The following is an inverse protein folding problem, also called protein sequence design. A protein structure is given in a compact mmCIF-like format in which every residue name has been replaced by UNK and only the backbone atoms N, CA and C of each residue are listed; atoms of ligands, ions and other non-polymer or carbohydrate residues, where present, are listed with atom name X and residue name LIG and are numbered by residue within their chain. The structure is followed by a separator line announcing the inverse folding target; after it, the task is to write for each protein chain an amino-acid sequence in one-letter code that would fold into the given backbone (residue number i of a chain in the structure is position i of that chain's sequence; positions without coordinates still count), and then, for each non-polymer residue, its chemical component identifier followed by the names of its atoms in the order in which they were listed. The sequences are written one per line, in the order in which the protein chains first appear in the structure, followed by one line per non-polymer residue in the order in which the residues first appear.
data_IF_022707779614
#
_entry.id   IF_022707779614
#
_cell.length_a   1.000
_cell.length_b   1.000
_cell.length_c   1.000
_cell.angle_alpha   90.00
_cell.angle_beta   90.00
_cell.angle_gamma   90.00
#
_symmetry.space_group_name_H-M   'P 1'
#
loop_
_entity.id
_entity.type
_entity.pdbx_description
1 polymer ?
#
# COMPACT_ATOMS: atom_id res chain seq x y z
N UNK A 1 18.24 25.46 -13.30
CA UNK A 1 19.08 24.04 -12.87
C UNK A 1 17.92 23.55 -11.82
N UNK A 2 18.51 24.16 -10.26
CA UNK A 2 17.86 23.92 -9.04
C UNK A 2 16.00 23.84 -9.28
N UNK A 3 15.54 24.60 -9.25
CA UNK A 3 13.97 24.75 -9.87
C UNK A 3 13.27 22.92 -10.43
N UNK A 4 14.42 22.72 -11.64
CA UNK A 4 14.50 21.62 -12.52
C UNK A 4 14.28 20.31 -11.87
N UNK A 5 14.82 20.04 -10.79
CA UNK A 5 15.07 19.00 -10.01
C UNK A 5 14.45 19.37 -8.85
N UNK A 6 13.68 20.24 -8.36
CA UNK A 6 12.40 20.08 -7.62
C UNK A 6 10.94 19.78 -7.98
N UNK A 7 10.65 19.96 -9.53
CA UNK A 7 10.03 19.74 -10.59
C UNK A 7 10.17 17.70 -10.35
N UNK A 8 11.58 16.96 -10.95
CA UNK A 8 11.49 16.55 -11.33
C UNK A 8 11.19 15.39 -10.08
N UNK A 9 12.14 15.69 -8.95
CA UNK A 9 11.20 15.22 -7.42
C UNK A 9 10.02 15.04 -7.26
N UNK A 10 9.17 16.22 -7.28
CA UNK A 10 7.47 16.04 -7.09
C UNK A 10 6.78 15.35 -8.19
N UNK A 11 7.16 15.27 -9.58
CA UNK A 11 6.69 14.06 -10.57
C UNK A 11 7.10 12.84 -10.13
N UNK A 12 8.31 12.49 -9.94
CA UNK A 12 8.66 11.24 -9.38
C UNK A 12 7.77 10.58 -8.32
N UNK A 13 7.84 11.54 -7.49
CA UNK A 13 6.51 11.38 -5.96
C UNK A 13 4.97 10.87 -6.45
N UNK A 14 4.56 12.06 -7.14
CA UNK A 14 3.31 12.35 -7.54
C UNK A 14 2.84 10.73 -8.58
N UNK A 15 3.74 10.81 -9.45
CA UNK A 15 3.57 9.71 -10.29
C UNK A 15 3.44 8.34 -9.83
N UNK A 16 4.51 8.04 -8.90
CA UNK A 16 4.72 6.68 -8.08
C UNK A 16 2.96 6.40 -7.76
N UNK A 17 2.96 7.65 -6.57
CA UNK A 17 1.40 7.56 -5.90
C UNK A 17 0.64 7.33 -6.93
N UNK A 18 0.30 8.24 -8.06
CA UNK A 18 -0.94 7.92 -9.04
C UNK A 18 -0.78 6.75 -9.49
N UNK A 19 0.56 6.23 -9.58
CA UNK A 19 0.18 4.90 -10.03
C UNK A 19 0.49 3.47 -9.42
N UNK A 20 0.35 3.52 -8.01
CA UNK A 20 0.05 2.44 -6.82
C UNK A 20 -1.35 3.23 -6.47
N UNK A 21 -1.57 3.93 -6.67
CA UNK A 21 -3.41 3.95 -6.79
C UNK A 21 -4.53 3.66 -7.39
N UNK A 22 -3.65 3.44 -8.81
CA UNK A 22 -4.53 2.97 -9.97
C UNK A 22 -4.31 1.23 -9.99
N UNK A 23 -3.05 1.00 -9.51
CA UNK A 23 -3.17 -0.42 -9.20
C UNK A 23 -4.13 -0.93 -8.13
N UNK A 24 -4.73 -0.07 -6.70
CA UNK A 24 -5.49 -0.49 -6.15
C UNK A 24 -7.10 -0.45 -6.72
N UNK A 25 -7.35 0.76 -7.69
CA UNK A 25 -8.26 0.71 -8.41
C UNK A 25 -8.60 -0.60 -9.19
N UNK A 26 -7.77 -0.91 -9.73
CA UNK A 26 -8.40 -1.90 -10.72
C UNK A 26 -7.72 -3.26 -9.81
N UNK A 27 -7.72 -3.44 -8.57
CA UNK A 27 -6.93 -4.86 -8.12
C UNK A 27 -6.12 -5.60 -8.41
N UNK A 28 -4.79 -4.91 -8.93
CA UNK A 28 -3.92 -5.59 -9.43
C UNK A 28 -2.45 -5.00 -8.36
N UNK A 29 -2.82 -4.81 -7.22
CA UNK A 29 -1.57 -4.46 -6.18
C UNK A 29 -0.26 -5.09 -6.30
N UNK A 30 0.70 -4.95 -6.67
CA UNK A 30 1.49 -5.67 -6.96
C UNK A 30 2.29 -6.23 -5.80
N UNK A 31 2.82 -7.45 -5.30
CA UNK A 31 2.85 -8.56 -4.47
C UNK A 31 4.34 -7.92 -3.43
N UNK A 32 5.26 -6.82 -4.90
CA UNK A 32 6.87 -6.25 -4.83
C UNK A 32 6.34 -5.21 -4.99
N UNK A 33 6.44 -4.07 -4.09
CA UNK A 33 6.23 -2.53 -3.41
C UNK A 33 7.72 -1.96 -3.67
N UNK A 34 8.94 -3.15 -3.66
CA UNK A 34 10.11 -2.43 -3.56
C UNK A 34 10.39 -1.45 -4.95
N UNK A 35 9.85 -1.45 -5.88
CA UNK A 35 10.33 -0.23 -7.23
C UNK A 35 9.36 1.21 -6.99
N UNK A 36 8.22 1.06 -6.61
CA UNK A 36 7.61 2.12 -5.89
C UNK A 36 8.39 2.72 -5.01
N UNK A 37 8.73 2.16 -3.85
CA UNK A 37 9.59 2.52 -2.69
C UNK A 37 11.07 3.62 -3.28
N UNK A 38 11.46 2.67 -3.82
CA UNK A 38 12.77 3.18 -4.50
C UNK A 38 12.62 4.36 -5.32
N UNK A 39 11.43 4.51 -6.39
CA UNK A 39 11.71 5.78 -6.82
C UNK A 39 11.06 6.98 -6.09
N UNK A 40 9.78 6.74 -5.17
CA UNK A 40 9.48 8.07 -3.60
C UNK A 40 10.93 8.22 -3.09
N UNK A 41 11.82 7.39 -2.45
CA UNK A 41 13.34 7.16 -2.15
C UNK A 41 13.91 9.03 -2.87
N UNK A 42 13.91 7.81 -3.99
CA UNK A 42 14.63 8.52 -5.60
C UNK A 42 14.29 10.14 -5.61
N UNK A 43 12.64 10.66 -5.72
CA UNK A 43 11.87 11.37 -5.98
C UNK A 43 12.28 12.11 -4.82
N UNK A 44 12.18 11.96 -3.09
CA UNK A 44 11.68 12.72 -2.08
C UNK A 44 13.51 13.11 -2.03
N UNK A 45 14.47 12.13 -2.12
CA UNK A 45 15.94 12.93 -2.28
C UNK A 45 16.22 14.23 -3.12
N UNK A 46 16.06 13.57 -4.18
CA UNK A 46 16.05 14.96 -5.52
C UNK A 46 15.17 16.20 -4.68
N UNK A 47 14.02 16.19 -4.14
CA UNK A 47 12.85 17.15 -4.10
C UNK A 47 13.52 18.10 -2.91
N UNK A 48 14.43 17.28 -1.67
CA UNK A 48 15.12 17.05 -0.07
C UNK A 48 16.40 18.17 -1.27
N UNK A 49 17.22 17.84 -2.14
CA UNK A 49 18.45 18.42 -2.39
C UNK A 49 17.90 19.75 -3.08
N UNK A 50 16.87 19.88 -3.67
CA UNK A 50 16.20 21.16 -4.55
C UNK A 50 16.08 22.11 -2.94
N UNK A 51 15.64 22.13 -2.25
CA UNK A 51 15.24 22.76 -0.95
C UNK A 51 16.58 23.21 -0.90
N UNK A 52 17.34 22.04 -0.30
CA UNK A 52 19.34 22.46 0.29
C UNK A 52 20.39 23.19 -0.84
N UNK A 53 19.84 22.85 -1.95
CA UNK A 53 20.52 23.65 -2.78
C UNK A 53 20.47 25.29 -2.94
N UNK A 54 19.10 25.20 -2.52
CA UNK A 54 18.43 26.90 -2.99
C UNK A 54 16.82 26.69 -2.57
N UNK A 55 17.17 27.30 -1.47
CA UNK A 55 15.85 27.19 -0.40
C UNK A 55 14.94 28.85 -0.85
N UNK A 56 13.89 28.57 -1.72
CA UNK A 56 12.83 29.25 -2.27
C UNK A 56 10.95 29.28 -2.24
N UNK A 57 10.88 29.94 -2.48
CA UNK A 57 9.19 29.76 -2.38
C UNK A 57 8.76 28.04 -3.52
N UNK A 58 8.96 28.45 -4.52
CA UNK A 58 9.30 26.98 -5.55
C UNK A 58 10.13 25.88 -5.27
N UNK A 59 11.06 26.01 -4.37
CA UNK A 59 11.54 24.66 -4.57
C UNK A 59 11.42 23.84 -3.04
N UNK A 60 10.60 24.91 -2.31
CA UNK A 60 9.64 24.85 -0.97
C UNK A 60 8.57 23.87 -1.38
N UNK A 61 7.26 24.99 -2.07
CA UNK A 61 6.03 24.30 -2.53
C UNK A 61 6.24 23.30 -3.14
N UNK A 62 6.88 22.61 -4.05
CA UNK A 62 7.04 21.91 -4.73
C UNK A 62 7.88 20.25 -3.72
N UNK A 63 8.96 20.98 -3.17
CA UNK A 63 9.61 19.41 -2.52
C UNK A 63 9.22 19.27 -1.25
N UNK A 64 8.20 20.14 -0.39
CA UNK A 64 8.28 19.87 0.96
C UNK A 64 6.94 18.49 0.84
N UNK A 65 5.98 18.66 0.13
CA UNK A 65 4.73 17.90 -0.44
C UNK A 65 5.29 16.73 -0.77
N UNK A 66 6.32 16.94 -1.81
CA UNK A 66 6.84 15.72 -2.34
C UNK A 66 7.41 15.06 -1.08
N UNK A 67 8.29 14.89 -0.64
CA UNK A 67 9.23 14.60 0.61
C UNK A 67 8.28 14.06 1.57
N UNK A 68 6.84 14.72 1.89
CA UNK A 68 6.08 14.49 3.04
C UNK A 68 5.21 13.27 2.26
N UNK A 69 4.52 13.25 1.12
CA UNK A 69 3.81 12.33 0.36
C UNK A 69 4.84 11.09 0.29
N UNK A 70 6.18 11.01 0.05
CA UNK A 70 6.84 9.96 -0.21
C UNK A 70 7.21 9.20 1.32
N UNK A 71 7.02 10.06 2.42
CA UNK A 71 7.35 9.42 4.03
C UNK A 71 6.42 9.01 4.10
N UNK A 72 5.16 9.52 3.69
CA UNK A 72 3.42 9.06 3.75
C UNK A 72 3.60 7.81 3.54
N UNK A 73 3.86 7.18 2.20
CA UNK A 73 3.50 6.29 1.55
C UNK A 73 4.53 5.16 1.79
N UNK A 74 5.94 5.61 2.42
CA UNK A 74 6.70 4.60 2.69
C UNK A 74 6.51 3.74 4.11
N UNK A 75 5.83 5.07 4.73
CA UNK A 75 5.33 4.48 6.30
C UNK A 75 3.94 3.74 6.03
N UNK A 76 3.15 3.20 4.96
CA UNK A 76 2.42 2.63 5.13
C UNK A 76 2.54 1.68 4.20
N UNK A 77 3.55 0.87 3.23
CA UNK A 77 4.63 0.04 3.11
C UNK A 77 4.97 -0.53 3.75
N UNK A 78 5.67 -0.11 4.89
CA UNK A 78 5.99 -0.75 6.16
C UNK A 78 4.70 -1.10 6.95
N UNK A 79 3.72 -0.94 7.34
CA UNK A 79 2.62 -1.12 7.36
C UNK A 79 1.85 -2.76 7.14
N UNK A 80 2.63 -3.40 5.58
CA UNK A 80 1.94 -4.17 5.17
C UNK A 80 2.02 -5.54 5.26
N UNK A 81 2.78 -5.69 6.11
CA UNK A 81 3.36 -7.39 6.84
C UNK A 81 1.79 -8.08 6.66
N UNK A 82 2.26 -8.94 4.99
CA UNK A 82 1.50 -10.13 5.03
C UNK A 82 1.54 -10.93 6.42
N UNK A 83 0.77 -11.93 7.29
CA UNK A 83 1.55 -12.85 7.64
C UNK A 83 2.60 -13.54 6.81
N UNK A 84 3.15 -14.56 7.39
CA UNK A 84 3.77 -15.56 6.40
C UNK A 84 2.99 -16.65 6.73
N UNK A 85 2.50 -16.87 5.59
CA UNK A 85 1.82 -17.73 5.30
C UNK A 85 1.54 -18.57 3.68
N UNK A 86 1.80 -19.82 3.53
CA UNK A 86 1.80 -20.67 2.44
C UNK A 86 -0.01 -20.51 2.18
N UNK A 87 -0.19 -20.45 0.46
CA UNK A 87 -1.65 -20.44 0.24
C UNK A 87 -1.83 -21.76 0.51
N UNK A 88 -3.15 -21.88 1.33
CA UNK A 88 -3.89 -22.63 1.87
C UNK A 88 -4.99 -23.33 1.41
N UNK A 89 -5.34 -22.85 0.50
CA UNK A 89 -6.94 -22.95 -0.62
C UNK A 89 -7.01 -22.77 -2.09
N UNK A 90 -7.24 -23.63 -2.92
CA UNK A 90 -7.21 -23.56 -4.11
C UNK A 90 -8.76 -23.67 -4.77
N UNK A 91 -9.00 -23.44 -5.86
CA UNK A 91 -10.11 -23.29 -6.46
C UNK A 91 -10.60 -25.13 -6.74
N UNK A 92 -11.65 -25.81 -6.30
CA UNK A 92 -11.75 -27.05 -6.97
C UNK A 92 -11.14 -27.88 -5.62
N UNK A 93 -10.52 -27.39 -4.73
CA UNK A 93 -10.12 -28.35 -3.22
C UNK A 93 -11.54 -28.18 -2.86
N UNK A 94 -11.59 -29.11 -1.34
CA UNK A 94 -11.93 -29.30 -0.47
C UNK A 94 -11.72 -27.54 0.49
N UNK A 95 -12.61 -27.02 1.02
CA UNK A 95 -12.45 -25.73 2.01
C UNK A 95 -11.59 -26.38 3.48
N UNK A 96 -11.10 -25.79 4.06
CA UNK A 96 -10.22 -26.06 4.97
C UNK A 96 -11.39 -26.13 6.44
N UNK A 97 -10.64 -26.69 7.44
CA UNK A 97 -12.17 -26.75 8.53
C UNK A 97 -11.63 -24.82 9.59
N UNK A 98 -12.86 -24.39 9.54
CA UNK A 98 -12.50 -23.03 10.04
C UNK A 98 -13.72 -22.95 11.19
N UNK A 99 -13.50 -22.15 11.78
CA UNK A 99 -13.95 -22.08 13.01
C UNK A 99 -13.36 -20.22 13.28
N UNK A 100 -14.61 -19.59 13.86
CA UNK A 100 -14.09 -18.50 14.73
C UNK A 100 -15.71 -18.06 15.47
N UNK A 101 -15.28 -17.37 16.72
CA UNK A 101 -16.40 -16.85 17.35
C UNK A 101 -17.25 -15.85 16.74
N UNK A 102 -18.41 -15.54 16.38
CA UNK A 102 -19.47 -14.08 16.09
C UNK A 102 -19.16 -13.00 16.79
N UNK A 103 -20.12 -12.12 16.91
CA UNK A 103 -19.84 -10.62 17.64
C UNK A 103 -20.13 -11.37 18.79
N UNK A 104 -21.15 -11.93 18.72
CA UNK A 104 -22.00 -12.27 20.42
C UNK A 104 -21.03 -13.40 21.35
N UNK A 105 -20.12 -13.70 20.74
CA UNK A 105 -18.77 -14.98 21.38
C UNK A 105 -18.85 -16.39 21.25
N UNK A 106 -20.65 -16.46 20.43
CA UNK A 106 -20.46 -18.04 20.02
C UNK A 106 -20.15 -18.36 18.96
N UNK A 107 -19.17 -19.47 19.09
CA UNK A 107 -18.85 -20.41 17.72
C UNK A 107 -19.40 -20.68 17.03
N UNK A 108 -19.09 -20.21 15.76
CA UNK A 108 -20.05 -20.51 14.54
C UNK A 108 -18.59 -21.39 13.79
N UNK A 109 -19.13 -22.54 12.70
CA UNK A 109 -18.15 -23.13 12.22
C UNK A 109 -18.30 -23.61 10.76
N UNK A 110 -17.58 -23.64 9.77
CA UNK A 110 -18.08 -23.92 8.49
C UNK A 110 -18.88 -25.04 8.08
N UNK A 111 -18.66 -26.14 9.11
CA UNK A 111 -19.83 -27.57 9.00
C UNK A 111 -21.33 -27.19 9.32
N UNK A 112 -21.36 -25.89 9.87
CA UNK A 112 -22.77 -25.47 10.37
C UNK A 112 -23.62 -25.22 9.00
N UNK A 113 -22.36 -24.61 7.78
CA UNK A 113 -23.42 -24.00 6.19
C UNK A 113 -23.19 -24.91 5.85
N UNK A 114 -23.68 -26.59 5.80
CA UNK A 114 -22.93 -27.96 4.82
C UNK A 114 -24.36 -27.64 3.89
N UNK A 115 -23.70 -27.44 1.95
CA UNK A 115 -24.96 -27.04 1.32
C UNK A 115 -25.43 -26.22 0.87
N UNK A 116 -24.92 -25.05 1.87
CA UNK A 116 -24.86 -23.47 1.35
C UNK A 116 -23.63 -22.93 0.64
N UNK A 117 -24.08 -22.00 -0.63
CA UNK A 117 -22.99 -21.19 -0.79
C UNK A 117 -22.32 -20.50 -0.28
N UNK A 118 -21.47 -20.37 1.00
CA UNK A 118 -20.27 -19.25 1.80
C UNK A 118 -19.57 -18.49 1.16
N UNK A 119 -19.63 -17.52 1.23
CA UNK A 119 -18.35 -16.29 0.97
C UNK A 119 -17.73 -15.96 2.09
N UNK A 120 -16.24 -15.92 2.02
CA UNK A 120 -15.34 -15.61 2.99
C UNK A 120 -15.13 -14.01 2.76
N UNK A 121 -15.17 -13.31 3.53
CA UNK A 121 -14.55 -11.76 2.92
C UNK A 121 -13.64 -11.66 4.67
N UNK A 122 -12.19 -11.63 4.67
CA UNK A 122 -11.35 -11.20 5.36
C UNK A 122 -10.83 -9.94 5.51
N UNK A 123 -10.77 -9.34 6.56
CA UNK A 123 -10.93 -7.67 6.74
C UNK A 123 -9.10 -7.70 7.82
N UNK A 124 -8.80 -6.92 7.36
CA UNK A 124 -7.53 -6.43 8.28
C UNK A 124 -7.91 -5.08 8.92
N UNK A 125 -8.04 -5.87 10.64
CA UNK A 125 -8.71 -5.02 11.38
C UNK A 125 -9.92 -5.05 12.12
N UNK A 126 -10.10 -4.84 12.83
CA UNK A 126 -11.47 -5.13 13.79
C UNK A 126 -11.89 -3.44 13.61
N UNK A 127 -13.63 -3.63 12.86
CA UNK A 127 -14.12 -2.59 12.64
C UNK A 127 -15.62 -2.54 13.60
#
# INVERSE_FOLDING_TARGET
MVLILAVIGFVLVNGAMIHYFMTIAKETVPEDLRPHAAVLVLGAAIGAAAIGLSPSAATIALGVPGVAFAAFLLWLFGQRRVPDGSLIARVGELMPKLEAPDQDGKLVRLSDMKGQRVMFKFFRGFW
#
